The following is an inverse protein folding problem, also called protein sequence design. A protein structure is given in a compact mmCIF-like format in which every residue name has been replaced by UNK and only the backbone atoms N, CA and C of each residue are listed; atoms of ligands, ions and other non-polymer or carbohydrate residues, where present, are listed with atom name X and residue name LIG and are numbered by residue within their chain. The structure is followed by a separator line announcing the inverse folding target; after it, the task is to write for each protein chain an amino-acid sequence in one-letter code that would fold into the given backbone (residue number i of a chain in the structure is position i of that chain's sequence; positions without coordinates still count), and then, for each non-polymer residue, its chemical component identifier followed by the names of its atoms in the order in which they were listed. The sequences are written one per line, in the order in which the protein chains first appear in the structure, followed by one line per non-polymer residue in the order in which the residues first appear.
data_IF_149891446243
#
_entry.id   IF_149891446243
#
_cell.length_a   1.000
_cell.length_b   1.000
_cell.length_c   1.000
_cell.angle_alpha   90.00
_cell.angle_beta   90.00
_cell.angle_gamma   90.00
#
_symmetry.space_group_name_H-M   'P 1'
#
loop_
_entity.id
_entity.type
_entity.pdbx_description
1 polymer ?
#
# COMPACT_ATOMS: atom_id res chain seq x y z
N UNK A 1 4.32 -22.49 -3.26
CA UNK A 1 4.24 -20.98 -2.15
C UNK A 1 4.42 -19.99 -3.06
N UNK A 2 3.50 -18.60 -3.18
CA UNK A 2 3.99 -17.58 -3.26
C UNK A 2 4.88 -16.75 -2.47
N UNK A 3 6.23 -16.26 -3.12
CA UNK A 3 6.96 -15.68 -2.53
C UNK A 3 7.33 -13.78 -2.65
N UNK A 4 6.81 -13.55 -2.00
CA UNK A 4 7.02 -11.70 -2.47
C UNK A 4 8.61 -11.47 -1.07
N UNK A 5 9.33 -10.47 -1.92
CA UNK A 5 10.63 -9.70 -1.18
C UNK A 5 10.35 -8.42 -1.61
N UNK A 6 10.83 -7.82 -0.62
CA UNK A 6 10.73 -6.40 -0.56
C UNK A 6 11.98 -5.52 0.05
N UNK A 7 12.28 -4.65 -0.09
CA UNK A 7 13.45 -3.96 0.63
C UNK A 7 12.55 -2.40 0.90
N UNK A 8 12.53 -1.74 1.80
CA UNK A 8 11.91 -0.49 2.59
C UNK A 8 12.77 0.32 2.92
N UNK A 9 12.49 1.71 2.52
CA UNK A 9 13.45 2.56 3.29
C UNK A 9 12.24 3.83 4.00
N UNK A 10 12.84 4.13 5.04
CA UNK A 10 11.95 5.13 5.44
C UNK A 10 13.06 6.46 6.63
N UNK A 11 12.80 6.86 7.61
CA UNK A 11 13.04 7.52 8.67
C UNK A 11 11.76 7.38 9.86
N UNK A 12 12.68 7.50 10.89
CA UNK A 12 11.72 7.86 12.17
C UNK A 12 10.77 8.94 12.39
N UNK A 13 9.36 9.08 12.59
CA UNK A 13 8.50 9.89 12.41
C UNK A 13 8.75 10.72 13.48
N UNK A 14 9.05 12.18 13.12
CA UNK A 14 9.30 13.07 13.84
C UNK A 14 7.95 14.46 14.09
N UNK A 15 6.93 14.52 14.87
CA UNK A 15 6.32 15.19 14.75
C UNK A 15 6.53 16.81 14.22
N UNK A 16 8.08 16.78 14.72
CA UNK A 16 7.92 18.31 14.24
C UNK A 16 8.27 18.77 12.72
N UNK A 17 8.78 17.95 11.95
CA UNK A 17 9.35 17.70 10.89
C UNK A 17 7.98 17.09 9.87
N UNK A 18 7.39 16.37 10.01
CA UNK A 18 6.63 15.48 9.19
C UNK A 18 4.51 15.31 9.84
N UNK A 19 3.84 15.76 9.38
CA UNK A 19 2.77 15.87 9.52
C UNK A 19 2.20 14.85 9.11
N UNK A 20 1.79 14.08 9.98
CA UNK A 20 0.70 12.52 10.18
C UNK A 20 -0.76 13.32 9.50
N UNK A 21 -0.81 12.70 8.45
CA UNK A 21 -2.40 12.88 7.74
C UNK A 21 -3.27 12.45 8.60
N UNK A 22 -3.23 10.52 8.31
CA UNK A 22 -3.90 9.91 9.03
C UNK A 22 -3.16 8.56 9.36
N UNK A 23 -3.68 7.77 10.41
CA UNK A 23 -3.55 6.70 11.10
C UNK A 23 -4.10 5.79 10.37
N UNK A 24 -3.26 4.38 10.27
CA UNK A 24 -3.95 3.13 9.43
C UNK A 24 -3.85 1.96 10.86
N UNK A 25 -5.41 1.33 10.52
CA UNK A 25 -5.49 0.37 12.09
C UNK A 25 -5.48 -0.52 11.11
N UNK A 26 -5.77 -0.98 9.85
CA UNK A 26 -5.69 -2.46 9.41
C UNK A 26 -5.75 -2.32 7.91
N UNK A 27 -4.94 -3.30 7.58
CA UNK A 27 -5.22 -3.95 5.74
C UNK A 27 -6.11 -4.84 5.80
N UNK A 28 -6.82 -4.27 4.73
CA UNK A 28 -7.93 -5.76 4.50
C UNK A 28 -8.16 -5.85 3.31
N UNK A 29 -8.97 -6.79 2.82
CA UNK A 29 -9.05 -7.76 2.09
C UNK A 29 -10.77 -7.27 1.17
N UNK A 30 -11.31 -5.96 2.05
CA UNK A 30 -12.10 -5.50 1.46
C UNK A 30 -12.09 -4.25 0.13
N UNK A 31 -12.40 -4.92 -0.82
CA UNK A 31 -12.17 -4.00 -1.99
C UNK A 31 -11.06 -4.47 -2.73
N UNK A 32 -9.92 -5.59 -2.12
CA UNK A 32 -8.63 -5.78 -2.68
C UNK A 32 -9.32 -5.95 -4.45
N UNK A 33 -8.11 -5.64 -5.29
CA UNK A 33 -8.20 -5.57 -6.31
C UNK A 33 -7.11 -5.67 -7.21
N UNK A 34 -6.46 -6.81 -7.98
CA UNK A 34 -5.30 -6.11 -9.11
C UNK A 34 -5.59 -6.96 -10.57
N UNK A 35 -5.06 -5.94 -11.29
CA UNK A 35 -5.35 -6.16 -12.54
C UNK A 35 -4.31 -6.13 -13.60
N UNK A 36 -4.31 -6.71 -14.78
CA UNK A 36 -3.66 -6.24 -15.88
C UNK A 36 -4.35 -5.84 -16.63
N UNK A 37 -3.95 -4.67 -17.28
CA UNK A 37 -4.77 -4.16 -18.64
C UNK A 37 -4.39 -4.85 -20.06
N UNK A 38 -5.41 -5.54 -20.53
CA UNK A 38 -4.46 -6.32 -21.36
C UNK A 38 -3.53 -5.36 -22.86
N UNK A 39 -4.81 -4.58 -23.07
CA UNK A 39 -3.93 -3.56 -23.86
C UNK A 39 -2.57 -2.54 -23.90
N UNK A 40 -2.18 -2.10 -22.77
CA UNK A 40 -1.16 -1.71 -22.18
C UNK A 40 0.09 -2.74 -21.40
N UNK A 41 -0.57 -4.20 -21.16
CA UNK A 41 0.04 -4.68 -20.47
C UNK A 41 0.98 -4.48 -18.74
N UNK A 42 -0.18 -3.31 -18.29
CA UNK A 42 0.35 -2.79 -16.94
C UNK A 42 -0.47 -3.32 -16.00
N UNK A 43 -0.07 -3.45 -15.03
CA UNK A 43 -0.46 -4.12 -13.45
C UNK A 43 -1.02 -3.06 -12.85
N UNK A 44 -2.33 -2.93 -12.40
CA UNK A 44 -2.84 -1.99 -11.14
C UNK A 44 -3.33 -2.69 -9.88
N UNK A 45 -3.17 -2.40 -9.06
CA UNK A 45 -4.08 -2.72 -7.65
C UNK A 45 -4.13 -1.15 -6.63
N UNK A 46 -5.84 -2.41 -6.27
CA UNK A 46 -6.10 -1.41 -5.21
C UNK A 46 -6.19 -1.98 -3.44
N UNK A 47 -6.39 -1.13 -2.76
CA UNK A 47 -6.30 -1.94 -0.95
C UNK A 47 -7.03 -0.51 -0.53
N UNK A 48 -8.02 -1.10 0.22
CA UNK A 48 -8.69 0.22 1.03
C UNK A 48 -8.46 -0.73 2.70
N UNK A 49 -7.82 0.71 2.75
CA UNK A 49 -7.29 0.46 4.52
C UNK A 49 -8.39 1.05 5.49
N UNK A 50 -8.91 0.18 6.68
CA UNK A 50 -9.21 0.58 8.13
C UNK A 50 -8.44 1.82 9.12
N UNK A 51 -9.22 2.75 9.08
CA UNK A 51 -8.72 4.51 9.28
C UNK A 51 -8.94 4.63 10.93
#
# INVERSE_FOLDING_TARGET
DVQIKAEVGGTKINHLSIRIKREVKAVTYHGLEIKKDEESGLWSAQVIFDI
#
